data_IF_939392948294
#
_entry.id   IF_939392948294
#
_cell.length_a   1.000
_cell.length_b   1.000
_cell.length_c   1.000
_cell.angle_alpha   90.00
_cell.angle_beta   90.00
_cell.angle_gamma   90.00
#
_symmetry.space_group_name_H-M   'P 1'
#
loop_
_entity.id
_entity.type
_entity.pdbx_description
1 polymer ?
#
# COMPACT_ATOMS: atom_id res chain seq x y z
N UNK A 1 -0.46 -7.49 -7.23
CA UNK A 1 1.40 -6.60 -7.81
C UNK A 1 1.13 -6.92 -5.90
N UNK A 2 2.50 -7.17 -5.16
CA UNK A 2 3.03 -6.92 -4.07
C UNK A 2 4.20 -6.07 -3.40
N UNK A 3 4.28 -5.34 -2.95
CA UNK A 3 5.28 -4.63 -2.09
C UNK A 3 6.42 -5.76 -2.09
N UNK A 4 7.25 -5.34 -1.32
CA UNK A 4 9.17 -6.04 -1.13
C UNK A 4 8.96 -5.29 -0.13
N UNK A 5 8.90 -6.08 1.39
CA UNK A 5 9.84 -4.87 2.78
C UNK A 5 11.08 -5.93 2.76
N UNK A 6 12.36 -4.98 2.94
CA UNK A 6 13.56 -5.22 3.28
C UNK A 6 13.25 -5.94 4.80
N UNK A 7 13.65 -7.06 4.95
CA UNK A 7 13.92 -7.95 6.15
C UNK A 7 15.73 -7.51 6.68
N UNK A 8 15.70 -6.56 7.41
CA UNK A 8 17.16 -6.34 8.34
C UNK A 8 17.31 -6.79 9.65
N UNK A 9 18.75 -7.13 9.10
CA UNK A 9 19.06 -7.95 10.47
C UNK A 9 20.37 -7.25 11.55
N UNK A 10 20.41 -6.84 11.99
CA UNK A 10 21.87 -6.12 12.89
C UNK A 10 22.59 -5.18 11.72
N UNK A 11 21.42 -4.04 10.95
CA UNK A 11 21.99 -3.77 10.05
C UNK A 11 22.21 -4.23 8.16
N UNK A 12 21.95 -5.69 8.56
CA UNK A 12 22.30 -6.26 7.09
C UNK A 12 21.00 -6.54 6.46
N UNK A 13 20.95 -6.56 5.13
CA UNK A 13 19.44 -6.96 4.51
C UNK A 13 20.23 -8.68 4.43
N UNK A 14 19.08 -9.15 4.86
CA UNK A 14 18.84 -10.51 4.60
C UNK A 14 17.85 -11.44 3.86
N UNK A 15 17.30 -10.34 3.58
CA UNK A 15 16.05 -11.05 2.24
C UNK A 15 14.94 -9.58 2.24
N UNK A 16 13.85 -10.68 1.81
CA UNK A 16 12.83 -9.45 1.26
C UNK A 16 11.59 -10.55 1.81
N UNK A 17 10.46 -9.45 2.35
CA UNK A 17 9.25 -10.18 2.50
C UNK A 17 7.97 -9.64 1.83
N UNK A 18 7.04 -10.22 0.59
CA UNK A 18 5.75 -9.74 0.00
C UNK A 18 4.69 -10.47 0.23
N UNK A 19 3.89 -9.89 1.01
CA UNK A 19 2.32 -10.83 1.40
C UNK A 19 1.34 -9.84 0.61
N UNK A 20 0.67 -10.66 -0.30
CA UNK A 20 -0.86 -10.49 -0.83
C UNK A 20 -1.62 -10.76 0.29
N UNK A 21 -2.96 -10.60 0.19
CA UNK A 21 -3.59 -10.62 1.54
C UNK A 21 -3.99 -12.27 1.44
N UNK A 22 -3.72 -12.91 0.99
CA UNK A 22 -4.30 -14.18 0.59
C UNK A 22 -2.75 -15.90 0.80
N UNK A 23 -1.50 -14.99 0.34
CA UNK A 23 -0.55 -15.47 0.05
C UNK A 23 0.63 -14.54 0.50
N UNK A 24 2.08 -15.05 1.36
CA UNK A 24 3.07 -14.69 1.71
C UNK A 24 4.38 -15.25 0.96
N UNK A 25 5.39 -14.29 0.46
CA UNK A 25 6.56 -14.91 0.05
C UNK A 25 7.45 -14.42 0.86
N UNK A 26 9.04 -15.30 1.05
CA UNK A 26 10.03 -14.34 2.06
C UNK A 26 11.00 -15.34 1.34
N UNK A 27 11.89 -13.93 0.32
CA UNK A 27 13.27 -14.10 -0.21
C UNK A 27 14.23 -13.99 0.49
N UNK A 28 15.43 -14.75 0.35
CA UNK A 28 16.85 -14.71 0.85
C UNK A 28 17.22 -13.73 -0.24
N UNK A 29 18.41 -13.37 0.05
CA UNK A 29 19.03 -12.54 -0.24
C UNK A 29 20.23 -12.88 -1.21
N UNK A 30 20.04 -15.02 -1.39
CA UNK A 30 20.66 -15.55 -2.36
C UNK A 30 19.46 -16.11 -3.41
N UNK A 31 18.36 -15.18 -3.21
CA UNK A 31 17.35 -15.37 -4.76
C UNK A 31 16.23 -16.97 -4.29
N UNK A 32 16.94 -17.66 -3.21
CA UNK A 32 16.16 -18.62 -2.66
C UNK A 32 14.10 -17.67 -1.88
N UNK A 33 13.10 -18.58 -2.49
CA UNK A 33 11.88 -18.20 -1.58
C UNK A 33 11.06 -19.32 -1.34
N UNK A 34 10.61 -18.72 -0.05
CA UNK A 34 9.32 -19.75 0.23
C UNK A 34 8.21 -19.42 0.39
N UNK A 35 7.09 -19.60 -0.35
CA UNK A 35 5.75 -19.21 -0.59
C UNK A 35 5.29 -19.39 0.54
N UNK A 36 4.26 -19.13 1.08
CA UNK A 36 3.13 -19.10 2.33
C UNK A 36 1.76 -18.80 1.93
N UNK A 37 0.74 -19.89 2.46
CA UNK A 37 -0.65 -19.55 2.11
C UNK A 37 -1.77 -19.61 3.41
N UNK A 38 -2.34 -17.99 3.39
CA UNK A 38 -2.91 -17.92 4.23
C UNK A 38 -4.32 -18.95 4.16
N UNK A 39 -4.63 -19.69 5.27
CA UNK A 39 -5.96 -20.25 5.52
C UNK A 39 -6.62 -19.89 6.36
N UNK A 40 -6.17 -18.85 7.48
CA UNK A 40 -6.94 -17.83 8.00
C UNK A 40 -6.33 -16.71 8.66
N UNK A 41 -6.43 -15.78 9.24
CA UNK A 41 -5.86 -14.38 9.58
C UNK A 41 -4.37 -15.06 10.39
N UNK A 42 -4.45 -15.63 11.28
CA UNK A 42 -3.29 -16.44 11.80
C UNK A 42 -2.76 -17.63 11.55
N UNK A 43 -2.68 -18.51 10.64
CA UNK A 43 -1.99 -19.89 10.00
C UNK A 43 -1.94 -19.63 8.87
N UNK A 44 -0.81 -19.74 8.55
CA UNK A 44 -0.36 -19.88 6.73
C UNK A 44 0.11 -21.38 6.64
N UNK A 45 0.04 -22.08 5.64
CA UNK A 45 0.81 -23.28 5.60
C UNK A 45 2.41 -22.95 4.38
N UNK A 46 2.92 -23.61 4.89
CA UNK A 46 4.55 -23.32 4.04
C UNK A 46 4.00 -23.93 2.70
N UNK A 47 3.90 -23.53 1.89
CA UNK A 47 3.75 -24.49 -0.48
C UNK A 47 4.61 -24.37 -1.02
N UNK A 48 6.10 -24.36 -0.31
CA UNK A 48 7.31 -23.84 -1.44
C UNK A 48 6.96 -25.47 -2.16
N UNK A 49 7.37 -26.55 -1.65
CA UNK A 49 7.15 -27.85 -2.27
C UNK A 49 6.33 -28.48 -2.90
N UNK A 50 4.94 -27.59 -2.94
CA UNK A 50 3.65 -28.15 -3.42
C UNK A 50 3.69 -27.22 -4.96
N UNK A 51 4.07 -25.89 -5.16
CA UNK A 51 3.73 -24.95 -6.28
C UNK A 51 5.00 -25.66 -7.50
N UNK A 52 3.43 -26.23 -8.43
CA UNK A 52 4.12 -26.16 -10.09
C UNK A 52 5.17 -25.11 -10.38
N UNK A 53 5.43 -25.96 -11.39
CA UNK A 53 7.49 -24.41 -12.13
C UNK A 53 6.39 -23.40 -12.85
N UNK A 54 5.30 -22.86 -12.95
CA UNK A 54 4.45 -21.91 -12.69
C UNK A 54 4.07 -21.13 -11.71
N UNK A 55 4.57 -22.16 -10.51
CA UNK A 55 4.21 -21.16 -9.30
C UNK A 55 2.26 -21.81 -9.12
N UNK A 56 1.82 -22.64 -9.25
CA UNK A 56 0.54 -22.75 -9.11
C UNK A 56 0.51 -23.91 -8.21
N UNK A 57 -0.72 -23.71 -7.11
CA UNK A 57 -0.69 -25.47 -6.47
C UNK A 57 -1.88 -26.01 -6.75
N UNK A 58 -2.01 -26.97 -7.05
CA UNK A 58 -3.13 -27.84 -7.96
C UNK A 58 -3.37 -29.06 -6.12
N UNK A 59 -5.00 -28.52 -5.88
CA UNK A 59 -5.44 -29.54 -4.99
C UNK A 59 -6.32 -30.25 -5.81
N UNK A 60 -6.54 -31.60 -5.64
CA UNK A 60 -7.50 -32.43 -5.61
C UNK A 60 -8.39 -32.76 -4.48
N UNK A 61 -9.64 -31.95 -4.85
CA UNK A 61 -10.66 -32.41 -3.12
C UNK A 61 -11.88 -33.09 -3.47
N UNK A 62 -11.55 -34.00 -4.41
CA UNK A 62 -12.29 -35.41 -4.40
C UNK A 62 -13.88 -34.57 -5.22
N UNK A 63 -14.08 -33.47 -5.09
CA UNK A 63 -15.14 -32.47 -5.62
C UNK A 63 -14.95 -32.00 -7.47
N UNK A 64 -13.37 -31.94 -7.70
CA UNK A 64 -12.91 -31.35 -8.87
C UNK A 64 -11.47 -30.95 -8.28
N UNK A 65 -10.86 -30.02 -9.48
CA UNK A 65 -9.21 -29.45 -8.86
C UNK A 65 -9.56 -28.34 -8.52
N UNK A 66 -9.06 -27.70 -7.68
CA UNK A 66 -8.74 -26.70 -7.22
C UNK A 66 -7.12 -25.96 -7.85
N UNK A 67 -7.37 -24.80 -7.99
CA UNK A 67 -6.11 -24.07 -8.76
C UNK A 67 -5.82 -23.02 -7.78
N UNK A 68 -4.74 -22.50 -7.16
CA UNK A 68 -4.33 -21.26 -6.78
C UNK A 68 -3.04 -20.84 -7.16
N UNK A 69 -3.14 -19.71 -8.21
CA UNK A 69 -2.00 -18.93 -8.80
C UNK A 69 -0.49 -17.79 -7.53
N UNK A 70 -0.41 -19.21 -6.59
CA UNK A 70 0.63 -18.74 -5.66
C UNK A 70 1.36 -17.83 -5.93
N UNK A 71 2.29 -17.87 -6.57
CA UNK A 71 3.29 -17.19 -7.31
C UNK A 71 2.67 -15.57 -8.00
N UNK A 72 2.01 -15.67 -9.20
CA UNK A 72 1.29 -14.66 -9.93
C UNK A 72 0.77 -13.95 -9.04
N UNK A 73 -0.13 -14.22 -8.19
CA UNK A 73 -0.50 -13.32 -6.88
C UNK A 73 0.47 -12.78 -5.93
N UNK A 74 1.78 -12.86 -6.19
CA UNK A 74 2.66 -12.37 -5.31
C UNK A 74 3.77 -11.69 -6.12
N UNK A 75 3.23 -11.66 -7.41
CA UNK A 75 4.33 -10.57 -8.51
C UNK A 75 4.70 -9.41 -8.12
N UNK A 76 5.67 -9.30 -8.70
CA UNK A 76 6.52 -7.95 -7.76
C UNK A 76 6.90 -6.98 -9.23
N UNK A 77 6.48 -5.86 -9.84
CA UNK A 77 7.88 -5.35 -10.24
C UNK A 77 9.34 -5.58 -9.97
N UNK A 78 10.35 -4.74 -10.44
CA UNK A 78 11.66 -5.09 -10.22
C UNK A 78 12.00 -4.03 -9.00
N UNK A 79 12.36 -3.91 -8.18
CA UNK A 79 13.03 -3.04 -7.32
C UNK A 79 14.71 -3.25 -6.40
N UNK A 80 14.83 -2.05 -6.22
CA UNK A 80 16.24 -1.47 -5.96
C UNK A 80 15.73 -1.12 -4.47
N UNK A 81 16.20 -1.72 -3.46
CA UNK A 81 15.99 -1.82 -2.31
C UNK A 81 17.62 -0.23 -2.18
N UNK A 82 17.48 0.64 -2.31
CA UNK A 82 19.17 1.85 -2.03
C UNK A 82 19.17 2.25 -0.56
N UNK A 83 18.16 2.34 0.28
CA UNK A 83 18.37 2.96 1.40
C UNK A 83 17.15 2.08 2.27
N UNK A 84 17.42 1.63 3.69
CA UNK A 84 16.69 1.86 4.50
C UNK A 84 16.70 2.72 5.51
N UNK A 85 15.52 3.15 6.16
CA UNK A 85 15.65 4.42 7.23
C UNK A 85 15.12 3.79 8.11
N UNK A 86 15.55 4.03 9.33
CA UNK A 86 14.80 3.54 10.62
C UNK A 86 13.86 3.57 11.10
N UNK A 87 13.80 5.26 11.56
CA UNK A 87 12.40 5.86 11.49
C UNK A 87 12.07 6.97 10.63
N UNK A 88 10.80 7.25 11.29
CA UNK A 88 10.32 8.38 10.51
C UNK A 88 10.99 10.08 10.68
N UNK A 89 11.26 9.94 11.88
CA UNK A 89 12.38 11.43 11.57
C UNK A 89 13.99 11.12 11.13
N UNK A 90 14.48 10.31 10.64
CA UNK A 90 15.30 10.14 10.15
C UNK A 90 14.81 10.37 8.53
N UNK A 91 13.43 10.14 8.07
CA UNK A 91 13.26 9.86 6.86
C UNK A 91 12.67 11.45 6.77
N UNK A 92 12.25 12.04 7.29
CA UNK A 92 11.75 13.37 7.29
C UNK A 92 13.14 14.29 7.31
N UNK A 93 13.82 14.22 7.91
CA UNK A 93 15.72 15.37 7.78
C UNK A 93 15.88 14.93 6.39
N UNK A 94 16.06 13.31 5.84
CA UNK A 94 16.32 13.10 4.55
C UNK A 94 15.42 13.74 3.81
N UNK A 95 13.95 13.96 3.60
CA UNK A 95 13.51 14.72 2.67
C UNK A 95 13.49 15.90 2.63
N UNK A 96 14.37 16.80 3.88
CA UNK A 96 14.31 18.39 4.13
C UNK A 96 15.77 18.47 3.01
N UNK A 97 16.53 17.86 3.53
CA UNK A 97 17.37 18.38 2.72
C UNK A 97 17.30 17.60 0.90
N UNK A 98 16.57 17.25 0.34
CA UNK A 98 16.30 17.29 -0.96
C UNK A 98 15.16 17.91 -1.08
N UNK A 99 14.40 18.27 -0.68
CA UNK A 99 13.36 19.06 -1.39
C UNK A 99 13.24 20.65 -0.54
N UNK A 100 13.56 20.84 1.03
CA UNK A 100 13.57 21.85 1.56
C UNK A 100 14.14 23.14 0.73
N UNK A 101 14.16 23.38 -0.40
CA UNK A 101 14.54 24.41 -0.87
C UNK A 101 12.99 24.66 -1.68
N UNK A 102 12.21 23.49 -2.54
CA UNK A 102 11.53 23.76 -2.96
C UNK A 102 10.12 24.05 -2.34
N UNK A 103 10.07 23.62 -1.17
CA UNK A 103 8.57 23.47 -0.23
C UNK A 103 8.67 24.61 0.60
N UNK A 104 10.14 25.58 0.92
CA UNK A 104 9.68 26.77 1.78
C UNK A 104 8.95 27.67 1.72
N UNK A 105 7.53 27.82 2.39
CA UNK A 105 6.62 28.98 2.23
C UNK A 105 5.56 28.72 0.97
N UNK A 106 5.98 27.23 0.73
CA UNK A 106 4.65 27.22 -0.39
C UNK A 106 3.55 26.65 0.36
N UNK A 107 2.74 26.26 -0.49
CA UNK A 107 1.10 25.57 0.07
C UNK A 107 1.25 24.41 -0.65
N UNK A 108 0.83 22.61 -0.31
CA UNK A 108 1.63 21.74 -0.83
C UNK A 108 -0.16 20.72 -0.81
N UNK A 109 -0.49 20.81 -1.63
CA UNK A 109 -1.69 20.19 -1.61
C UNK A 109 -1.36 18.36 -1.88
N UNK A 110 -2.17 17.93 -0.52
CA UNK A 110 -1.99 16.45 -0.65
C UNK A 110 -3.42 16.40 -1.09
N UNK A 111 -3.36 15.27 -2.03
CA UNK A 111 -4.99 14.04 -2.64
C UNK A 111 -4.62 12.94 -1.69
N UNK A 112 -5.80 12.98 -0.86
CA UNK A 112 -5.86 12.06 0.24
C UNK A 112 -6.95 11.09 0.01
N UNK A 113 -6.45 9.57 -0.14
CA UNK A 113 -7.49 8.39 -0.70
C UNK A 113 -7.78 7.49 0.45
N UNK A 114 -7.20 7.85 2.13
CA UNK A 114 -7.60 7.02 3.00
C UNK A 114 -7.03 5.71 2.81
N UNK A 115 -6.35 5.58 2.06
CA UNK A 115 -5.29 3.98 1.87
C UNK A 115 -3.98 4.19 2.60
N UNK A 116 -3.28 3.22 2.61
CA UNK A 116 -1.75 2.56 3.37
C UNK A 116 -0.68 4.34 3.01
N UNK A 117 -0.93 4.21 1.77
CA UNK A 117 -0.11 4.52 0.96
C UNK A 117 0.06 6.61 0.93
N UNK A 118 -1.55 6.72 0.97
CA UNK A 118 -1.43 8.12 1.16
C UNK A 118 -1.77 8.00 2.53
N UNK A 119 -1.75 7.61 3.56
CA UNK A 119 -1.68 7.66 5.12
C UNK A 119 -0.21 7.83 5.41
N UNK A 120 0.62 6.94 4.82
CA UNK A 120 2.69 7.52 5.20
C UNK A 120 2.65 8.78 4.31
N UNK A 121 2.25 8.81 3.36
CA UNK A 121 2.75 10.12 2.91
C UNK A 121 2.19 11.61 3.28
N UNK A 122 0.61 11.16 4.24
CA UNK A 122 0.56 12.50 4.91
C UNK A 122 1.17 12.33 6.53
N UNK A 123 1.16 11.17 7.08
CA UNK A 123 2.66 11.50 8.49
C UNK A 123 4.09 11.68 8.00
N UNK A 124 4.18 11.19 6.74
CA UNK A 124 5.57 11.61 6.09
C UNK A 124 5.70 13.11 6.16
N UNK A 125 4.57 14.22 5.54
CA UNK A 125 4.40 15.49 5.50
C UNK A 125 4.19 16.29 6.52
N UNK A 126 3.62 15.76 7.30
CA UNK A 126 3.09 16.03 8.91
C UNK A 126 4.75 16.47 9.83
N UNK A 127 5.13 14.99 9.71
CA UNK A 127 6.46 15.03 10.02
C UNK A 127 7.69 16.20 9.27
N UNK A 128 7.54 16.28 8.00
CA UNK A 128 8.43 16.80 7.26
C UNK A 128 8.10 18.40 7.67
N UNK A 129 6.92 18.85 8.12
CA UNK A 129 6.51 20.49 8.58
C UNK A 129 7.60 20.93 9.92
N UNK A 130 7.89 19.63 10.74
CA UNK A 130 9.05 20.37 11.77
C UNK A 130 10.17 20.75 11.31
N UNK A 131 10.53 20.55 10.50
CA UNK A 131 11.78 20.86 9.66
C UNK A 131 11.58 22.03 8.34
N UNK A 132 10.66 22.10 7.82
CA UNK A 132 10.69 22.94 6.61
C UNK A 132 9.25 23.80 7.04
N UNK A 133 9.16 25.01 7.05
CA UNK A 133 8.22 25.55 7.28
C UNK A 133 7.64 26.15 5.68
N UNK A 134 6.59 25.27 5.58
CA UNK A 134 5.45 25.02 4.37
C UNK A 134 3.84 24.46 4.64
N UNK A 135 2.66 24.88 4.13
CA UNK A 135 1.34 24.74 4.54
C UNK A 135 0.71 23.56 3.76
N UNK A 136 0.36 22.97 4.61
CA UNK A 136 -0.12 21.34 4.06
C UNK A 136 -1.92 21.63 3.85
N UNK A 137 -2.34 21.37 3.17
CA UNK A 137 -3.78 21.67 2.87
C UNK A 137 -4.10 19.75 1.88
N UNK A 138 -4.98 19.14 3.02
CA UNK A 138 -5.50 17.26 3.10
C UNK A 138 -6.76 17.40 2.68
N UNK A 139 -6.87 17.05 0.98
CA UNK A 139 -7.94 16.97 0.25
C UNK A 139 -8.46 15.59 0.32
N UNK A 140 -9.62 14.94 0.38
CA UNK A 140 -10.38 13.80 0.64
C UNK A 140 -11.14 14.11 -0.61
N UNK A 141 -11.48 13.65 -1.72
CA UNK A 141 -13.19 13.12 -2.53
C UNK A 141 -13.66 11.68 -2.22
N UNK A 142 -14.56 11.70 -1.41
CA UNK A 142 -15.61 10.74 -1.87
C UNK A 142 -16.38 10.35 -2.83
N UNK A 143 -16.44 9.20 -3.52
CA UNK A 143 -17.66 8.57 -4.75
C UNK A 143 -18.29 8.09 -4.35
N UNK A 144 -19.26 8.38 -3.92
CA UNK A 144 -20.65 8.10 -3.47
C UNK A 144 -21.45 7.13 -4.29
N UNK A 145 -21.03 6.42 -5.28
CA UNK A 145 -21.65 5.22 -5.91
C UNK A 145 -20.33 3.89 -5.69
N UNK A 146 -19.05 4.26 -5.74
CA UNK A 146 -17.88 3.03 -5.73
C UNK A 146 -17.36 2.59 -4.17
N UNK A 147 -18.09 3.70 -3.52
CA UNK A 147 -17.09 3.83 -1.61
C UNK A 147 -18.20 4.08 -1.14
N UNK A 148 -18.39 3.22 0.04
CA UNK A 148 -18.70 3.30 1.22
C UNK A 148 -18.81 4.25 1.65
N UNK A 149 -19.84 5.25 2.70
CA UNK A 149 -19.94 6.05 3.73
C UNK A 149 -19.04 6.02 4.45
N UNK A 150 -18.37 4.96 5.10
CA UNK A 150 -17.27 4.41 6.07
C UNK A 150 -16.36 5.14 5.86
N UNK A 151 -15.78 5.35 4.59
CA UNK A 151 -14.29 5.66 4.40
C UNK A 151 -14.62 7.25 4.58
N UNK A 152 -15.57 7.76 4.30
CA UNK A 152 -15.30 9.28 5.26
C UNK A 152 -15.38 9.45 6.62
N UNK A 153 -16.15 8.47 7.24
CA UNK A 153 -15.63 8.16 8.86
C UNK A 153 -14.52 7.80 9.25
N UNK A 154 -13.66 7.00 8.63
CA UNK A 154 -12.60 6.62 8.80
C UNK A 154 -11.70 8.00 8.74
N UNK A 155 -11.93 8.36 7.80
CA UNK A 155 -10.84 10.19 7.46
C UNK A 155 -11.51 11.23 8.34
N UNK A 156 -12.24 11.18 8.53
CA UNK A 156 -12.48 12.04 9.95
C UNK A 156 -12.15 11.50 11.59
N UNK A 157 -11.89 10.26 11.05
CA UNK A 157 -11.51 9.67 12.85
C UNK A 157 -9.75 9.96 12.68
N UNK A 158 -9.21 9.59 11.96
CA UNK A 158 -8.10 9.76 11.54
C UNK A 158 -7.57 11.16 11.37
N UNK A 159 -8.60 12.23 10.82
CA UNK A 159 -8.24 13.56 10.97
C UNK A 159 -7.93 14.37 12.81
N UNK A 160 -9.31 13.88 13.03
CA UNK A 160 -8.77 14.22 14.59
C UNK A 160 -8.00 13.06 15.54
N UNK A 161 -7.45 12.18 14.77
CA UNK A 161 -6.61 11.58 15.87
C UNK A 161 -5.04 12.18 15.53
N UNK A 162 -4.96 12.82 14.41
CA UNK A 162 -3.58 13.26 14.08
C UNK A 162 -3.86 14.78 14.61
N UNK A 163 -4.59 15.93 14.44
CA UNK A 163 -5.43 17.36 15.06
C UNK A 163 -5.05 18.04 13.75
N UNK A 164 -5.53 17.46 12.68
CA UNK A 164 -5.10 18.01 11.63
C UNK A 164 -6.90 17.95 11.02
N UNK A 165 -7.10 19.37 10.26
CA UNK A 165 -8.11 19.13 8.81
C UNK A 165 -7.73 18.62 8.01
N UNK A 166 -9.00 17.71 7.47
CA UNK A 166 -8.79 17.02 6.08
C UNK A 166 -10.12 17.56 5.44
N UNK A 167 -9.60 18.63 3.88
CA UNK A 167 -11.37 18.83 3.35
C UNK A 167 -12.06 18.07 2.31
N UNK A 168 -12.88 17.12 3.20
CA UNK A 168 -13.93 16.02 2.44
C UNK A 168 -14.68 16.82 1.70
N UNK A 169 -14.66 16.54 0.07
CA UNK A 169 -15.39 16.61 -0.77
C UNK A 169 -16.19 15.32 -1.01
N UNK A 170 -17.40 15.78 -1.94
CA UNK A 170 -18.04 14.32 -2.62
C UNK A 170 -17.66 14.70 -4.45
N UNK A 171 -18.02 13.89 -4.52
CA UNK A 171 -17.87 13.58 -6.23
C UNK A 171 -19.28 14.28 -6.82
N UNK A 172 -20.05 15.08 -7.92
CA UNK A 172 -21.43 15.51 -7.85
C UNK A 172 -21.61 14.21 -8.26
N UNK A 173 -22.91 13.75 -8.18
CA UNK A 173 -23.48 12.32 -7.99
C UNK A 173 -23.77 12.27 -9.83
N UNK A 174 -24.44 13.38 -10.51
CA UNK A 174 -24.80 13.50 -11.94
C UNK A 174 -23.75 13.39 -12.74
N UNK A 175 -22.24 13.70 -12.63
CA UNK A 175 -21.48 13.50 -13.17
C UNK A 175 -20.61 12.16 -13.73
N UNK A 176 -21.09 11.76 -11.98
CA UNK A 176 -20.04 10.23 -11.71
C UNK A 176 -20.89 9.44 -12.41
N UNK A 177 -22.85 9.57 -12.43
CA UNK A 177 -23.07 8.47 -13.13
C UNK A 177 -23.27 7.97 -14.47
N UNK A 178 -22.90 9.83 -15.16
CA UNK A 178 -22.86 10.04 -16.57
C UNK A 178 -21.55 9.15 -16.87
N UNK A 179 -20.55 9.65 -15.68
CA UNK A 179 -19.05 8.87 -16.60
C UNK A 179 -19.50 7.31 -16.36
N UNK A 180 -19.93 6.76 -15.24
CA UNK A 180 -20.00 5.16 -15.00
C UNK A 180 -21.17 4.27 -16.30
N UNK A 181 -21.89 5.29 -16.57
CA UNK A 181 -22.31 4.79 -17.75
C UNK A 181 -21.61 4.91 -19.22
N UNK A 182 -21.06 6.11 -19.29
CA UNK A 182 -20.53 5.51 -20.42
C UNK A 182 -18.40 5.18 -20.28
N UNK A 183 -18.28 4.91 -19.50
CA UNK A 183 -16.85 3.81 -19.33
C UNK A 183 -17.19 2.60 -18.49
N UNK A 184 -18.46 2.18 -18.09
CA UNK A 184 -18.24 0.90 -17.29
C UNK A 184 -18.32 1.37 -16.03
N UNK A 185 -18.16 0.48 -15.29
CA UNK A 185 -17.49 0.29 -13.63
C UNK A 185 -15.82 -0.67 -13.83
N UNK A 186 -15.11 0.90 -13.19
CA UNK A 186 -13.91 0.45 -12.62
C UNK A 186 -13.54 -1.13 -12.50
N UNK A 187 -12.88 -1.41 -13.44
CA UNK A 187 -12.23 -2.57 -13.37
C UNK A 187 -10.96 -2.64 -12.11
N UNK A 188 -11.19 -3.78 -11.17
CA UNK A 188 -10.13 -3.87 -10.24
C UNK A 188 -8.88 -4.90 -10.99
N UNK A 189 -7.71 -3.91 -10.86
CA UNK A 189 -6.49 -4.46 -11.24
C UNK A 189 -6.38 -6.15 -12.52
N UNK A 190 -6.65 -6.50 -13.37
CA UNK A 190 -5.63 -7.61 -13.63
C UNK A 190 -4.64 -8.13 -13.34
#
# INVERSE_FOLDING_TARGET
MTELYPVVERGELRGVVGSGGDATKICSVDGSCRYYLWVSRSRALDVTGLLNRRGILEVDAGRGRGFAPVRPWLSSPPYVHARAVPDLDEYARMLAGMVGRELRGRTVLLGFSGGKDSVAALLALLKLQEYIDFRLHVMFIHIPFLESPRNVEFVEKLASRLGITVDVRSAPRRDMKSLLKWRGMPRRGY
#
